data_IF_011027091853
#
_entry.id   IF_011027091853
#
_cell.length_a   1.000
_cell.length_b   1.000
_cell.length_c   1.000
_cell.angle_alpha   90.00
_cell.angle_beta   90.00
_cell.angle_gamma   90.00
#
_symmetry.space_group_name_H-M   'P 1'
#
loop_
_entity.id
_entity.type
_entity.pdbx_description
1 polymer ?
#
# COMPACT_ATOMS: atom_id res chain seq x y z
N UNK A 1 -67.27 -2.45 0.52
CA UNK A 1 -66.49 -3.15 0.11
C UNK A 1 -65.69 -3.69 -1.03
N UNK A 2 -66.45 -2.89 -2.02
CA UNK A 2 -64.76 -2.82 -3.66
C UNK A 2 -63.75 -1.44 -3.13
N UNK A 3 -63.91 -0.46 -2.47
CA UNK A 3 -62.92 0.38 -2.47
C UNK A 3 -61.54 -0.48 -1.02
N UNK A 4 -61.81 -1.07 -0.38
CA UNK A 4 -61.13 -2.30 0.45
C UNK A 4 -60.56 -2.95 -0.19
N UNK A 5 -60.92 -3.59 -1.32
CA UNK A 5 -60.21 -4.97 -2.07
C UNK A 5 -59.07 -3.88 -2.59
N UNK A 6 -59.50 -2.88 -3.80
CA UNK A 6 -58.61 -2.48 -3.92
C UNK A 6 -57.43 -1.70 -3.54
N UNK A 7 -57.56 -1.14 -2.17
CA UNK A 7 -56.65 -0.58 -1.31
C UNK A 7 -55.56 -2.24 -0.90
N UNK A 8 -55.77 -2.77 -0.28
CA UNK A 8 -55.56 -4.03 0.06
C UNK A 8 -54.84 -4.74 -1.29
N UNK A 9 -55.18 -5.12 -2.67
CA UNK A 9 -54.05 -5.69 -3.43
C UNK A 9 -53.32 -4.23 -3.92
N UNK A 10 -53.42 -3.33 -3.89
CA UNK A 10 -52.08 -2.17 -3.95
C UNK A 10 -51.25 -2.07 -3.23
N UNK A 11 -51.29 -2.22 -1.50
CA UNK A 11 -50.80 -2.40 -0.93
C UNK A 11 -49.78 -3.68 -0.67
N UNK A 12 -50.25 -4.94 -1.15
CA UNK A 12 -49.91 -5.66 -1.64
C UNK A 12 -48.57 -5.97 -2.50
N UNK A 13 -48.88 -5.48 -3.62
CA UNK A 13 -48.44 -5.12 -5.02
C UNK A 13 -46.91 -4.05 -4.58
N UNK A 14 -47.10 -3.22 -3.91
CA UNK A 14 -45.97 -2.45 -3.25
C UNK A 14 -44.83 -3.13 -2.62
N UNK A 15 -45.52 -3.91 -1.05
CA UNK A 15 -45.02 -5.00 -0.41
C UNK A 15 -44.39 -6.09 -1.47
N UNK A 16 -44.88 -6.11 -2.90
CA UNK A 16 -44.00 -7.54 -3.49
C UNK A 16 -42.79 -6.78 -3.98
N UNK A 17 -43.23 -5.53 -4.79
CA UNK A 17 -42.14 -4.71 -5.22
C UNK A 17 -40.66 -4.37 -4.40
N UNK A 18 -40.95 -3.84 -3.03
CA UNK A 18 -40.51 -3.75 -1.89
C UNK A 18 -39.34 -5.04 -1.80
N UNK A 19 -40.04 -5.69 -1.99
CA UNK A 19 -38.64 -7.17 -1.51
C UNK A 19 -37.82 -7.70 -2.45
N UNK A 20 -38.38 -6.99 -3.47
CA UNK A 20 -37.42 -7.67 -4.65
C UNK A 20 -36.36 -6.96 -4.90
N UNK A 21 -36.08 -5.75 -4.56
CA UNK A 21 -34.68 -5.06 -4.32
C UNK A 21 -33.96 -5.43 -3.13
N UNK A 22 -33.65 -6.99 -3.18
CA UNK A 22 -32.42 -7.35 -2.26
C UNK A 22 -30.77 -7.00 -2.82
N UNK A 23 -30.71 -5.69 -2.59
CA UNK A 23 -28.76 -5.03 -2.86
C UNK A 23 -27.81 -6.06 -2.32
N UNK A 24 -28.26 -7.28 -1.95
CA UNK A 24 -27.14 -8.06 -1.61
C UNK A 24 -26.17 -8.50 -2.41
N UNK A 25 -24.73 -8.67 -2.10
CA UNK A 25 -23.94 -9.02 -3.62
C UNK A 25 -23.71 -10.00 -3.44
N UNK A 26 -24.34 -10.14 -4.64
CA UNK A 26 -24.17 -11.89 -5.20
C UNK A 26 -23.25 -12.61 -5.43
N UNK A 27 -22.91 -13.66 -4.23
CA UNK A 27 -21.55 -14.10 -4.50
C UNK A 27 -21.76 -15.50 -4.86
N UNK A 28 -22.94 -16.03 -5.25
CA UNK A 28 -22.60 -17.29 -6.18
C UNK A 28 -22.99 -16.68 -7.43
N UNK A 29 -22.71 -17.48 -8.24
CA UNK A 29 -22.79 -16.92 -9.79
C UNK A 29 -24.09 -17.39 -10.17
N UNK A 30 -25.23 -18.59 -10.01
CA UNK A 30 -26.70 -18.93 -9.95
C UNK A 30 -26.37 -19.91 -10.79
N UNK A 31 -27.91 -20.04 -11.42
CA UNK A 31 -27.61 -21.60 -12.82
C UNK A 31 -26.25 -20.86 -13.58
N UNK A 32 -25.60 -22.01 -13.48
CA UNK A 32 -24.40 -22.28 -14.64
C UNK A 32 -24.28 -22.93 -15.70
N UNK A 33 -24.28 -22.79 -16.73
CA UNK A 33 -24.07 -24.25 -17.76
C UNK A 33 -22.86 -24.78 -17.64
N UNK A 34 -23.00 -25.95 -17.58
CA UNK A 34 -21.88 -27.16 -17.24
C UNK A 34 -21.05 -26.51 -15.88
N UNK A 35 -21.65 -26.82 -14.41
CA UNK A 35 -21.36 -26.41 -13.24
C UNK A 35 -19.78 -26.67 -12.57
N UNK A 36 -19.57 -28.06 -13.19
CA UNK A 36 -18.14 -28.64 -12.73
C UNK A 36 -17.46 -27.51 -13.45
N UNK A 37 -17.09 -26.95 -14.07
CA UNK A 37 -15.81 -26.16 -14.30
C UNK A 37 -16.30 -24.61 -13.73
N UNK A 38 -17.36 -24.29 -13.10
CA UNK A 38 -17.62 -22.98 -12.54
C UNK A 38 -16.79 -22.82 -11.79
N UNK A 39 -16.48 -23.26 -10.49
CA UNK A 39 -15.89 -23.21 -9.53
C UNK A 39 -14.24 -24.17 -9.09
N UNK A 40 -13.47 -23.76 -8.92
CA UNK A 40 -12.20 -24.10 -8.45
C UNK A 40 -12.12 -25.09 -7.03
N UNK A 41 -12.06 -26.36 -6.91
CA UNK A 41 -11.75 -27.03 -6.35
C UNK A 41 -11.11 -27.17 -5.62
N UNK A 42 -9.72 -26.05 -5.40
CA UNK A 42 -8.65 -25.80 -5.07
C UNK A 42 -9.13 -24.78 -3.81
N UNK A 43 -8.75 -24.34 -2.96
CA UNK A 43 -8.27 -23.69 -1.90
C UNK A 43 -8.03 -22.63 -2.35
N UNK A 44 -8.16 -21.43 -3.02
CA UNK A 44 -7.61 -20.43 -3.26
C UNK A 44 -7.08 -19.29 -2.34
N UNK A 45 -6.03 -18.14 -1.97
CA UNK A 45 -5.23 -17.38 -1.58
C UNK A 45 -6.84 -16.39 -1.07
N UNK A 46 -7.61 -15.60 -2.00
CA UNK A 46 -8.55 -14.38 -1.48
C UNK A 46 -9.96 -15.28 -1.48
N UNK A 47 -10.26 -16.59 -1.50
CA UNK A 47 -11.40 -17.29 -1.84
C UNK A 47 -12.20 -17.46 -0.13
N UNK A 48 -13.26 -17.56 0.08
CA UNK A 48 -14.04 -17.17 1.83
C UNK A 48 -13.71 -18.74 2.02
N UNK A 49 -13.17 -19.25 2.67
CA UNK A 49 -12.72 -20.07 3.55
C UNK A 49 -13.45 -21.11 4.79
N UNK A 50 -14.26 -19.82 4.86
CA UNK A 50 -15.55 -20.44 6.20
C UNK A 50 -16.31 -21.98 6.02
N UNK A 51 -16.22 -22.06 5.05
CA UNK A 51 -16.78 -23.40 5.37
C UNK A 51 -15.44 -24.51 5.32
N UNK A 52 -15.10 -24.66 5.35
CA UNK A 52 -13.77 -25.65 5.78
C UNK A 52 -13.95 -25.35 7.38
N UNK A 53 -14.09 -24.39 7.90
CA UNK A 53 -14.09 -24.25 9.59
C UNK A 53 -15.19 -25.29 10.25
N UNK A 54 -16.46 -25.04 9.10
CA UNK A 54 -17.92 -25.86 9.66
C UNK A 54 -17.18 -27.54 9.65
N UNK A 55 -16.11 -27.54 8.88
CA UNK A 55 -15.59 -29.40 8.77
C UNK A 55 -14.59 -29.46 9.96
N UNK A 56 -14.15 -28.91 10.62
CA UNK A 56 -13.34 -28.11 11.63
C UNK A 56 -11.79 -28.27 10.90
N UNK A 57 -11.90 -27.69 10.09
CA UNK A 57 -10.65 -27.71 9.47
C UNK A 57 -10.22 -26.24 9.31
N UNK A 58 -8.80 -26.32 9.93
CA UNK A 58 -8.70 -24.28 10.21
C UNK A 58 -7.48 -24.07 8.98
N UNK A 59 -8.02 -23.85 8.05
CA UNK A 59 -6.99 -23.31 7.06
C UNK A 59 -6.70 -22.11 7.47
N UNK A 60 -4.96 -21.88 7.61
CA UNK A 60 -4.22 -20.84 7.42
C UNK A 60 -3.04 -21.33 6.17
N UNK A 61 -2.98 -20.19 5.10
CA UNK A 61 -2.06 -20.04 3.88
C UNK A 61 -1.37 -19.59 4.11
N UNK A 62 -1.16 -18.80 5.51
CA UNK A 62 0.41 -17.95 5.89
C UNK A 62 1.47 -18.39 5.90
N UNK A 63 2.64 -18.21 5.99
CA UNK A 63 3.79 -18.46 5.82
C UNK A 63 4.45 -18.92 7.49
N UNK A 64 4.85 -19.76 7.77
CA UNK A 64 5.41 -19.90 9.16
C UNK A 64 6.11 -18.51 9.86
N UNK A 65 5.64 -18.17 10.74
CA UNK A 65 6.68 -16.75 10.69
C UNK A 65 7.72 -16.97 11.14
N UNK A 66 8.39 -15.61 10.61
CA UNK A 66 10.05 -15.69 10.36
C UNK A 66 10.25 -16.43 8.88
N UNK A 67 9.83 -16.55 8.42
CA UNK A 67 10.03 -17.42 6.91
C UNK A 67 10.03 -16.57 5.96
N UNK A 68 11.85 -16.01 5.04
CA UNK A 68 11.57 -15.41 4.14
C UNK A 68 11.77 -15.60 2.80
N UNK A 69 11.31 -15.12 1.82
CA UNK A 69 11.03 -15.77 0.58
C UNK A 69 12.41 -15.68 -0.24
N UNK A 70 12.79 -16.79 -1.00
CA UNK A 70 13.89 -16.79 -1.86
C UNK A 70 14.36 -15.50 -2.84
N UNK A 71 15.54 -14.95 -2.09
CA UNK A 71 15.58 -13.77 -3.03
C UNK A 71 14.79 -12.12 -2.00
N UNK A 72 14.02 -12.50 -1.22
CA UNK A 72 13.73 -11.23 -0.35
C UNK A 72 14.48 -11.21 0.88
N UNK A 73 13.90 -10.17 1.17
CA UNK A 73 15.31 -9.29 2.53
C UNK A 73 13.94 -10.17 4.09
N UNK A 74 14.71 -10.30 5.01
CA UNK A 74 14.41 -10.56 6.31
C UNK A 74 13.22 -9.25 6.54
N UNK A 75 12.00 -9.68 7.43
CA UNK A 75 10.76 -8.65 8.11
C UNK A 75 11.84 -7.24 8.63
N UNK A 76 11.23 -6.56 8.71
CA UNK A 76 11.69 -5.09 9.59
C UNK A 76 11.48 -5.90 10.89
N UNK A 77 12.91 -6.13 11.57
CA UNK A 77 12.51 -6.17 13.01
C UNK A 77 12.13 -5.46 14.02
N UNK A 78 11.70 -4.40 14.15
CA UNK A 78 11.37 -3.50 15.21
C UNK A 78 9.81 -3.44 14.95
N UNK A 79 9.00 -4.02 15.89
CA UNK A 79 7.21 -3.76 16.20
C UNK A 79 6.96 -2.07 16.25
N UNK A 80 5.80 -1.69 15.68
CA UNK A 80 5.12 -0.75 15.39
C UNK A 80 4.81 -0.68 16.62
N UNK A 81 5.12 1.12 17.36
CA UNK A 81 4.69 1.50 18.52
C UNK A 81 3.34 1.66 18.79
N UNK A 82 3.05 1.77 19.97
CA UNK A 82 1.69 1.56 20.69
C UNK A 82 0.72 3.45 20.67
N UNK A 83 -0.24 3.91 20.61
CA UNK A 83 -0.34 5.25 20.15
C UNK A 83 0.13 5.88 21.62
N UNK A 84 0.95 7.53 20.92
CA UNK A 84 1.33 7.96 22.14
C UNK A 84 3.11 7.41 22.55
N UNK A 85 3.51 6.45 22.37
CA UNK A 85 4.76 6.15 22.51
C UNK A 85 5.68 5.94 20.88
N UNK A 86 6.87 6.26 21.07
CA UNK A 86 8.04 6.30 20.50
C UNK A 86 9.26 5.24 20.78
N UNK A 87 8.99 4.83 21.47
CA UNK A 87 10.37 3.64 21.99
C UNK A 87 10.61 2.63 21.02
N UNK A 88 10.04 2.29 20.04
CA UNK A 88 10.31 1.33 18.95
C UNK A 88 10.56 2.05 17.86
N UNK A 89 10.16 3.45 17.24
CA UNK A 89 10.43 4.58 16.62
C UNK A 89 12.28 4.97 16.94
N UNK A 90 12.73 5.45 18.41
CA UNK A 90 13.81 5.33 18.65
C UNK A 90 14.36 3.82 18.25
N UNK A 91 14.46 2.93 18.88
CA UNK A 91 14.99 2.13 18.64
C UNK A 91 15.26 1.52 17.04
N UNK A 92 14.28 1.68 16.18
CA UNK A 92 15.08 1.69 14.95
C UNK A 92 16.13 2.37 14.18
N UNK A 93 16.48 3.53 14.71
CA UNK A 93 18.13 4.37 14.60
C UNK A 93 18.75 3.24 14.20
N UNK A 94 18.90 2.04 15.47
CA UNK A 94 20.30 1.21 14.91
C UNK A 94 20.00 0.24 13.95
N UNK A 95 18.88 0.27 13.26
CA UNK A 95 18.61 -0.71 12.15
C UNK A 95 19.27 -0.44 11.01
N UNK A 96 20.39 -1.16 10.46
CA UNK A 96 21.01 -0.37 8.83
C UNK A 96 20.24 -1.36 7.90
N UNK A 97 20.07 -0.54 6.87
CA UNK A 97 20.02 -1.17 5.57
C UNK A 97 20.49 -2.80 5.45
N UNK A 98 19.77 -3.33 5.11
CA UNK A 98 20.79 -4.84 4.59
C UNK A 98 20.65 -4.84 3.35
N UNK A 99 20.71 -3.86 2.53
CA UNK A 99 20.61 -4.02 1.18
C UNK A 99 22.41 -3.23 0.99
N UNK A 100 23.24 -2.99 -0.59
CA UNK A 100 24.24 -3.09 -0.93
C UNK A 100 24.28 -1.81 -1.82
N UNK A 101 25.06 -0.82 -1.80
CA UNK A 101 24.98 0.36 -2.33
C UNK A 101 24.58 0.13 -3.56
N UNK A 102 23.42 1.08 -4.12
CA UNK A 102 22.69 0.80 -5.44
C UNK A 102 23.10 0.68 -6.33
N UNK A 103 23.28 0.21 -7.32
CA UNK A 103 23.72 0.29 -8.87
C UNK A 103 23.28 0.78 -9.67
N UNK A 104 23.45 0.83 -10.92
CA UNK A 104 22.51 1.60 -11.84
C UNK A 104 21.19 1.48 -12.61
N UNK A 105 21.26 0.27 -12.55
CA UNK A 105 19.82 -0.66 -12.60
C UNK A 105 18.84 -0.37 -11.15
N UNK A 106 19.25 -0.82 -10.37
CA UNK A 106 18.48 -0.46 -9.05
C UNK A 106 18.15 0.69 -8.65
N UNK A 107 19.29 1.46 -9.26
CA UNK A 107 18.70 2.95 -9.21
C UNK A 107 17.68 3.43 -9.50
N UNK A 108 17.98 2.80 -11.09
CA UNK A 108 16.68 3.79 -11.79
C UNK A 108 15.17 2.67 -11.55
N UNK A 109 15.20 1.71 -10.55
CA UNK A 109 13.77 1.12 -10.21
C UNK A 109 13.25 1.52 -8.85
N UNK A 110 14.58 1.93 -7.78
CA UNK A 110 14.10 2.51 -7.18
C UNK A 110 13.43 4.02 -7.07
N UNK A 111 13.94 4.84 -8.29
CA UNK A 111 13.57 6.04 -8.45
C UNK A 111 12.44 5.78 -9.05
N UNK A 112 12.00 4.79 -9.64
CA UNK A 112 10.74 4.47 -10.39
C UNK A 112 9.94 4.33 -9.49
N UNK A 113 9.88 4.01 -8.29
CA UNK A 113 9.24 3.16 -7.00
C UNK A 113 8.83 4.59 -6.47
N UNK A 114 9.74 5.15 -6.38
CA UNK A 114 9.60 6.69 -5.57
C UNK A 114 8.51 7.64 -6.08
N UNK A 115 8.64 7.85 -7.55
CA UNK A 115 8.04 8.53 -8.21
C UNK A 115 6.12 7.93 -7.92
N UNK A 116 6.53 7.02 -8.18
CA UNK A 116 4.91 6.07 -8.47
C UNK A 116 4.47 6.30 -6.85
N UNK A 117 5.42 5.76 -5.85
CA UNK A 117 4.52 5.91 -4.67
C UNK A 117 5.04 7.14 -3.36
N UNK A 118 5.83 7.87 -3.57
CA UNK A 118 6.24 8.71 -2.68
C UNK A 118 6.22 10.43 -3.30
N UNK A 119 6.62 10.39 -4.61
CA UNK A 119 6.84 11.74 -5.18
C UNK A 119 5.31 12.29 -5.25
N UNK A 120 4.31 12.24 -5.30
CA UNK A 120 2.82 12.36 -5.66
C UNK A 120 2.61 13.24 -4.31
N UNK A 121 3.53 12.97 -3.12
CA UNK A 121 3.12 13.70 -1.75
C UNK A 121 4.46 14.89 -1.68
N UNK A 122 5.68 14.03 -1.72
CA UNK A 122 6.90 14.76 -1.76
C UNK A 122 7.67 15.35 -2.55
N UNK A 123 7.28 15.31 -4.23
CA UNK A 123 7.29 15.84 -5.50
C UNK A 123 8.78 14.42 -5.63
N UNK A 124 8.83 15.05 -7.32
CA UNK A 124 9.96 14.67 -7.60
C UNK A 124 11.35 14.88 -7.73
N UNK A 125 11.29 16.03 -7.37
CA UNK A 125 12.91 16.73 -6.52
C UNK A 125 13.04 16.55 -4.90
N UNK A 126 12.16 16.10 -4.37
CA UNK A 126 12.02 15.52 -2.94
C UNK A 126 11.73 16.56 -2.04
N UNK A 127 11.42 17.96 -2.49
CA UNK A 127 10.98 19.12 -1.82
C UNK A 127 9.82 19.36 -0.87
N UNK A 128 9.24 18.09 -1.15
CA UNK A 128 7.91 17.87 0.14
C UNK A 128 7.09 19.17 -1.03
N UNK A 129 7.27 19.17 -2.44
CA UNK A 129 6.10 19.94 -3.37
C UNK A 129 5.16 18.88 -3.89
N UNK A 130 4.76 17.50 -3.86
CA UNK A 130 4.17 17.39 -4.65
C UNK A 130 2.93 17.56 -4.79
N UNK A 131 1.98 16.51 -6.34
CA UNK A 131 1.00 17.39 -6.80
C UNK A 131 -0.11 17.40 -5.71
N UNK A 132 -0.18 16.53 -4.39
CA UNK A 132 -0.70 16.67 -3.75
C UNK A 132 -1.06 17.88 -2.59
N UNK A 133 0.06 18.59 -2.62
CA UNK A 133 0.34 19.98 -1.94
C UNK A 133 0.30 20.93 -2.92
N UNK A 134 0.74 21.33 -3.87
CA UNK A 134 1.19 21.86 -5.14
C UNK A 134 1.36 23.37 -4.30
N UNK A 135 2.33 23.70 -3.31
CA UNK A 135 2.11 24.92 -2.72
C UNK A 135 1.08 25.31 -2.34
N UNK A 136 0.59 24.68 -1.61
CA UNK A 136 -0.83 24.84 -0.83
C UNK A 136 -2.06 24.82 -1.47
N UNK A 137 -1.69 24.61 -2.99
CA UNK A 137 -3.22 24.72 -3.30
C UNK A 137 -3.72 23.46 -4.19
N UNK A 138 -3.37 22.00 -3.31
CA UNK A 138 -3.48 20.91 -3.47
C UNK A 138 -4.48 20.07 -2.28
N UNK A 139 -4.94 19.10 -2.27
CA UNK A 139 -6.06 18.62 -1.43
C UNK A 139 -5.32 18.69 0.07
N UNK A 140 -4.11 18.65 0.10
CA UNK A 140 -3.45 18.32 1.21
C UNK A 140 -3.06 19.67 1.88
N UNK A 141 -3.79 20.52 3.26
CA UNK A 141 -3.34 21.73 3.88
C UNK A 141 -1.89 21.81 4.46
N UNK A 142 -1.39 20.95 4.69
CA UNK A 142 0.39 20.92 5.24
C UNK A 142 1.27 20.64 3.89
N UNK A 143 2.67 20.82 4.09
CA UNK A 143 3.65 20.38 3.15
C UNK A 143 4.10 19.20 3.49
N UNK A 144 4.22 17.94 2.96
CA UNK A 144 5.27 16.94 3.28
C UNK A 144 6.40 17.90 3.61
N UNK A 145 7.25 16.83 4.39
CA UNK A 145 8.51 17.46 4.95
C UNK A 145 9.57 16.87 3.97
N UNK A 146 10.24 18.21 3.60
CA UNK A 146 11.87 18.00 2.43
C UNK A 146 12.39 17.34 2.72
N UNK A 147 12.91 16.10 1.70
CA UNK A 147 13.51 14.75 2.06
C UNK A 147 15.02 15.47 1.91
N UNK A 148 15.67 16.50 1.34
CA UNK A 148 16.16 16.72 1.20
C UNK A 148 17.19 17.63 1.65
N UNK A 149 16.14 18.93 1.98
CA UNK A 149 16.96 19.95 2.43
C UNK A 149 17.04 20.32 4.52
N UNK A 150 15.62 19.35 4.49
CA UNK A 150 15.09 19.39 6.01
C UNK A 150 16.22 19.00 6.62
N UNK A 151 16.79 19.54 7.99
CA UNK A 151 18.08 19.21 8.45
C UNK A 151 17.82 18.08 9.27
N UNK A 152 16.55 17.57 10.09
CA UNK A 152 15.65 16.52 10.59
C UNK A 152 16.23 15.50 10.03
N UNK A 153 15.14 15.53 8.39
CA UNK A 153 15.50 14.52 7.68
C UNK A 153 16.99 13.84 7.18
N UNK A 154 17.17 14.88 6.88
CA UNK A 154 18.62 14.90 5.94
C UNK A 154 19.99 14.13 6.67
N UNK A 155 19.54 14.12 8.31
CA UNK A 155 20.43 13.06 9.32
C UNK A 155 19.88 11.97 10.19
N UNK A 156 18.36 11.58 9.41
CA UNK A 156 17.55 10.62 9.87
C UNK A 156 18.59 9.29 9.82
N UNK A 157 18.93 8.04 10.58
CA UNK A 157 18.78 7.24 9.83
C UNK A 157 17.98 6.41 9.16
N UNK A 158 18.41 5.19 8.31
CA UNK A 158 18.01 4.34 7.57
C UNK A 158 16.98 3.78 8.23
N UNK A 159 17.01 3.31 9.49
CA UNK A 159 16.02 2.72 9.90
C UNK A 159 15.15 3.25 10.41
N UNK A 160 15.26 4.64 10.79
CA UNK A 160 13.46 5.33 11.57
C UNK A 160 12.95 5.48 10.20
N UNK A 161 13.82 5.89 9.01
CA UNK A 161 12.39 6.33 8.00
C UNK A 161 12.15 4.73 7.66
N UNK A 162 12.88 3.74 7.22
CA UNK A 162 12.00 2.15 7.22
C UNK A 162 10.94 2.23 8.25
N UNK A 163 11.11 2.53 9.70
CA UNK A 163 9.95 2.68 9.98
C UNK A 163 9.07 3.25 9.88
N UNK A 164 9.05 4.65 9.72
CA UNK A 164 8.09 5.70 8.82
C UNK A 164 7.20 5.31 7.76
N UNK A 165 7.93 4.73 7.01
CA UNK A 165 7.23 4.00 5.53
C UNK A 165 7.06 3.27 5.99
N UNK A 166 7.10 1.85 6.81
CA UNK A 166 6.31 0.30 7.30
C UNK A 166 5.43 0.88 7.93
N UNK A 167 5.42 1.77 8.80
CA UNK A 167 4.11 1.89 10.33
C UNK A 167 3.40 3.04 9.49
N UNK A 168 3.79 4.35 8.99
CA UNK A 168 3.14 5.70 8.53
C UNK A 168 3.52 5.91 10.02
N UNK A 169 3.86 7.53 9.65
CA UNK A 169 3.71 8.52 10.81
C UNK A 169 2.99 9.79 10.53
N UNK A 170 2.23 10.29 11.37
CA UNK A 170 1.51 11.48 11.32
C UNK A 170 0.72 11.17 9.96
N UNK A 171 0.33 12.29 9.35
CA UNK A 171 -0.17 12.13 8.00
C UNK A 171 0.38 11.38 6.91
N UNK A 172 1.38 11.17 7.05
CA UNK A 172 1.66 9.36 6.69
C UNK A 172 1.07 8.72 6.84
N UNK A 173 0.76 7.73 6.12
CA UNK A 173 0.53 6.18 5.78
C UNK A 173 1.51 5.18 5.62
N UNK A 174 1.02 4.32 6.17
CA UNK A 174 1.60 2.85 6.19
C UNK A 174 2.08 2.78 4.40
N UNK A 175 3.16 2.08 3.78
CA UNK A 175 3.49 1.59 2.58
C UNK A 175 3.69 0.22 2.80
N UNK A 176 3.67 -0.22 3.92
CA UNK A 176 3.81 -1.84 3.70
C UNK A 176 3.05 -3.16 2.69
N UNK A 177 1.65 -2.21 2.40
CA UNK A 177 0.78 -3.30 1.51
C UNK A 177 1.45 -2.93 0.16
N UNK A 178 2.13 -1.74 -0.43
CA UNK A 178 2.37 -1.44 -1.57
C UNK A 178 3.64 -1.71 -1.81
N UNK A 179 4.24 -1.94 -1.36
CA UNK A 179 6.39 -1.58 -1.00
C UNK A 179 6.33 -3.26 -0.14
N UNK A 180 7.40 -4.48 -0.91
CA UNK A 180 8.04 -5.19 -0.25
C UNK A 180 8.98 -4.60 0.38
N UNK A 181 9.40 -5.36 1.79
CA UNK A 181 10.66 -4.87 2.40
C UNK A 181 11.67 -4.59 1.77
N UNK A 182 12.16 -5.50 0.64
CA UNK A 182 13.18 -4.70 -0.18
C UNK A 182 13.07 -3.45 -0.92
N UNK A 183 11.92 -3.44 -1.02
CA UNK A 183 11.48 -2.28 -2.36
C UNK A 183 11.35 -1.17 -1.25
N UNK A 184 11.03 -1.03 -0.09
CA UNK A 184 10.88 -0.35 0.81
C UNK A 184 12.68 0.45 1.32
N UNK A 185 13.37 -0.53 1.61
CA UNK A 185 14.54 -0.37 1.01
C UNK A 185 15.51 0.05 0.59
N UNK A 186 15.09 -0.60 -0.64
CA UNK A 186 15.40 0.71 -2.26
C UNK A 186 15.32 2.02 -2.01
N UNK A 187 14.00 2.60 -1.82
CA UNK A 187 13.61 3.68 -2.08
C UNK A 187 14.12 4.70 -0.90
N UNK A 188 14.40 4.09 0.60
CA UNK A 188 15.46 4.86 1.67
C UNK A 188 16.56 5.07 0.75
N UNK A 189 17.29 4.06 0.20
CA UNK A 189 18.47 4.07 0.15
C UNK A 189 18.03 5.50 -1.42
N UNK A 190 17.35 5.23 -1.80
CA UNK A 190 17.52 6.32 -3.39
C UNK A 190 17.22 7.70 -2.29
N UNK A 191 16.70 7.69 -1.72
CA UNK A 191 16.73 9.17 -0.52
C UNK A 191 17.45 9.39 -0.37
N UNK A 192 18.03 8.89 0.50
CA UNK A 192 19.31 9.07 1.18
C UNK A 192 20.46 9.63 -0.29
N UNK A 193 20.44 9.06 -1.33
CA UNK A 193 21.49 9.57 -1.94
C UNK A 193 21.27 10.47 -2.55
N UNK A 194 20.37 11.14 -2.63
CA UNK A 194 19.65 12.32 -2.96
C UNK A 194 20.60 13.71 -1.92
N UNK A 195 20.76 12.97 -0.83
CA UNK A 195 20.44 13.95 0.48
C UNK A 195 21.98 14.55 0.24
N UNK A 196 22.57 15.95 0.43
CA UNK A 196 23.85 16.30 0.41
C UNK A 196 24.57 15.83 1.37
N UNK A 197 25.94 15.53 0.76
CA UNK A 197 27.13 15.12 1.05
C UNK A 197 27.21 12.89 0.35
N UNK A 198 26.11 12.74 0.45
CA UNK A 198 25.47 11.51 0.01
C UNK A 198 25.46 10.94 -1.29
N UNK A 199 25.40 12.18 -2.42
CA UNK A 199 25.37 11.85 -3.78
C UNK A 199 26.50 11.15 -4.60
N UNK A 200 26.34 9.98 -4.76
CA UNK A 200 27.41 9.29 -5.53
C UNK A 200 27.34 10.23 -6.91
N UNK A 201 28.81 9.80 -7.11
CA UNK A 201 29.28 10.51 -8.60
C UNK A 201 28.35 10.70 -9.86
N UNK A 202 27.90 11.32 -10.34
CA UNK A 202 26.63 11.17 -11.27
C UNK A 202 27.14 10.32 -12.55
N UNK A 203 25.85 9.38 -11.94
CA UNK A 203 25.44 8.09 -12.80
C UNK A 203 24.32 9.00 -13.91
N UNK A 204 24.10 9.25 -15.17
CA UNK A 204 23.53 10.11 -15.37
C UNK A 204 21.82 9.90 -15.69
N UNK A 205 21.30 10.84 -15.09
CA UNK A 205 19.82 11.16 -15.11
C UNK A 205 19.23 10.47 -16.54
N UNK A 206 18.57 9.53 -16.69
CA UNK A 206 17.72 8.92 -17.61
C UNK A 206 16.93 10.78 -18.31
N UNK A 207 17.21 10.80 -19.57
CA UNK A 207 16.72 11.88 -20.29
C UNK A 207 15.25 11.55 -20.11
N UNK A 208 13.90 12.28 -19.87
CA UNK A 208 12.60 12.25 -20.51
C UNK A 208 12.34 12.22 -21.24
N UNK A 209 11.97 11.08 -21.57
CA UNK A 209 11.72 10.83 -23.44
C UNK A 209 10.35 11.72 -23.89
N UNK A 210 10.15 12.31 -24.65
CA UNK A 210 9.32 13.47 -25.03
C UNK A 210 8.63 12.52 -26.15
N UNK A 211 7.60 11.71 -25.34
CA UNK A 211 6.40 11.38 -26.38
C UNK A 211 5.81 11.98 -26.90
N UNK A 212 6.66 12.43 -28.29
CA UNK A 212 6.10 12.72 -29.51
C UNK A 212 4.22 12.61 -29.89
N UNK A 213 3.48 12.75 -29.38
CA UNK A 213 2.17 12.26 -29.78
C UNK A 213 1.96 12.73 -31.18
N UNK A 214 1.75 11.96 -32.43
CA UNK A 214 1.65 11.55 -33.57
C UNK A 214 0.03 11.59 -33.94
#
# INVERSE_FOLDING_TARGET
>A
MRSTKIVTLGLITVVLFAASCSNGVRRDPGKIYMPDMAYSRAVETYSDHTYLNDEGIYYDASPVPGTVKRGGVAAFPIAKDVVGDTTNYVAAKQVVNPLPALDSATRVEAARLYMVNCGTCHGAKLDGNGPLYNGGNGPYPIAPRNLVADPVVSKMPMGQMMYSVTYGKNLMGSYASQLSTKQRWMVIHYVKSMQPGNTPAAAGAPAADSVKTK
#
